data_IF_074137685581
#
_entry.id   IF_074137685581
#
_cell.length_a   1.000
_cell.length_b   1.000
_cell.length_c   1.000
_cell.angle_alpha   90.00
_cell.angle_beta   90.00
_cell.angle_gamma   90.00
#
_symmetry.space_group_name_H-M   'P 1'
#
loop_
_entity.id
_entity.type
_entity.pdbx_description
1 polymer ?
#
# COMPACT_ATOMS: atom_id res chain seq x y z
N UNK A 1 14.23 18.97 1.55
CA UNK A 1 13.79 18.64 2.55
C UNK A 1 12.71 18.60 2.52
N UNK A 2 11.01 17.35 3.30
CA UNK A 2 10.18 18.57 3.83
C UNK A 2 10.22 18.38 5.33
N UNK A 3 10.02 19.43 5.67
CA UNK A 3 9.79 19.38 7.19
C UNK A 3 8.01 19.70 7.15
N UNK A 4 7.57 19.93 8.77
CA UNK A 4 6.19 19.86 9.20
C UNK A 4 5.77 21.54 7.89
N UNK A 5 6.82 22.68 8.17
CA UNK A 5 6.27 24.23 7.67
C UNK A 5 6.59 24.76 6.26
N UNK A 6 8.01 23.83 5.74
CA UNK A 6 8.27 23.56 4.30
C UNK A 6 8.98 22.67 3.37
N UNK A 7 8.71 22.89 2.51
CA UNK A 7 10.04 22.33 1.89
C UNK A 7 11.67 23.22 1.43
N UNK A 8 12.35 22.75 2.52
CA UNK A 8 14.04 23.47 1.88
C UNK A 8 14.41 22.53 0.87
N UNK A 9 14.98 23.95 0.48
CA UNK A 9 16.36 23.84 -0.62
C UNK A 9 17.37 24.34 0.27
N UNK A 10 18.33 23.51 0.22
CA UNK A 10 20.04 24.02 0.89
C UNK A 10 20.92 23.93 -0.13
N UNK A 11 21.58 25.20 0.09
CA UNK A 11 22.86 25.86 -0.79
C UNK A 11 24.07 25.48 0.01
N UNK A 12 24.92 25.13 -0.05
CA UNK A 12 26.61 25.06 -0.04
C UNK A 12 27.02 26.21 -1.20
N UNK A 13 26.90 27.45 -0.28
CA UNK A 13 27.19 28.61 -1.28
C UNK A 13 29.11 28.23 -1.24
N UNK A 14 29.82 27.89 -0.41
CA UNK A 14 31.43 28.63 -0.37
C UNK A 14 31.88 26.91 -0.61
N UNK A 15 31.09 25.80 -0.97
CA UNK A 15 31.85 24.36 -1.45
C UNK A 15 32.34 23.53 -0.69
N UNK A 16 32.41 23.81 0.61
CA UNK A 16 32.98 23.19 2.15
C UNK A 16 31.92 21.87 2.47
N UNK A 17 30.95 21.21 1.94
CA UNK A 17 29.85 20.53 2.30
C UNK A 17 28.78 20.60 3.12
N UNK A 18 29.28 21.92 4.00
CA UNK A 18 28.01 22.42 5.18
C UNK A 18 27.02 23.30 4.59
N UNK A 19 26.05 22.99 5.04
CA UNK A 19 24.46 24.00 4.62
C UNK A 19 25.02 25.70 5.26
N UNK A 20 25.33 26.35 3.85
CA UNK A 20 24.76 27.95 4.41
C UNK A 20 23.36 28.92 4.45
N UNK A 21 23.06 28.51 3.44
CA UNK A 21 21.92 29.22 2.82
C UNK A 21 20.37 28.27 3.35
N UNK A 22 19.13 28.12 4.31
CA UNK A 22 17.97 27.36 3.78
C UNK A 22 17.25 28.19 3.38
N UNK A 23 17.10 28.06 2.02
CA UNK A 23 16.08 28.82 1.24
C UNK A 23 14.21 27.78 1.45
N UNK A 24 13.48 29.08 1.78
CA UNK A 24 12.12 28.56 2.00
C UNK A 24 11.66 28.20 0.45
N UNK A 25 11.40 27.06 -0.44
CA UNK A 25 11.35 26.59 -1.54
C UNK A 25 9.60 27.16 -2.02
N UNK A 26 9.22 26.08 -0.84
CA UNK A 26 7.59 26.15 -0.99
C UNK A 26 6.70 26.23 0.96
N UNK A 27 6.04 26.51 1.36
CA UNK A 27 5.36 26.55 2.65
C UNK A 27 3.46 26.88 2.20
N UNK A 28 3.29 26.33 1.28
CA UNK A 28 1.66 27.08 0.93
C UNK A 28 0.37 26.11 1.47
N UNK A 29 1.08 25.34 2.46
CA UNK A 29 0.15 24.49 3.49
C UNK A 29 0.21 25.15 4.82
N UNK A 30 -1.50 24.83 5.21
CA UNK A 30 -1.89 25.16 6.79
C UNK A 30 -1.57 24.15 7.86
N UNK A 31 -0.63 24.75 9.12
CA UNK A 31 -0.05 23.96 9.85
C UNK A 31 -1.78 23.57 10.94
N UNK A 32 -1.51 22.61 11.48
CA UNK A 32 -1.83 22.81 13.09
C UNK A 32 -0.83 21.63 13.91
N UNK A 33 -1.24 22.22 15.45
CA UNK A 33 -0.48 21.69 16.39
C UNK A 33 -0.66 19.92 17.05
N UNK A 34 -1.96 19.65 15.84
CA UNK A 34 -2.55 18.29 15.71
C UNK A 34 -1.47 17.29 16.27
N UNK A 35 -2.00 16.10 16.89
CA UNK A 35 -0.77 14.46 16.40
C UNK A 35 -1.01 14.40 15.30
N UNK A 36 0.13 14.01 14.98
CA UNK A 36 -0.05 12.98 13.55
C UNK A 36 0.09 14.22 12.65
N UNK A 37 -0.27 15.28 12.49
CA UNK A 37 -0.33 16.51 11.70
C UNK A 37 0.99 16.40 10.95
N UNK A 38 1.92 15.64 10.81
CA UNK A 38 3.16 15.74 9.74
C UNK A 38 3.16 15.59 8.48
N UNK A 39 4.01 16.15 7.64
CA UNK A 39 4.41 15.90 6.42
C UNK A 39 5.39 14.52 6.19
N UNK A 40 4.50 13.67 5.61
CA UNK A 40 5.41 12.06 5.25
C UNK A 40 5.98 12.49 3.86
N UNK A 41 7.40 11.84 3.98
CA UNK A 41 7.78 11.54 2.57
C UNK A 41 8.03 12.60 1.43
N UNK A 42 8.91 12.60 0.53
CA UNK A 42 9.42 13.79 -0.39
C UNK A 42 9.35 13.14 -1.48
N UNK A 43 8.59 12.91 -2.93
CA UNK A 43 8.78 12.19 -4.21
C UNK A 43 8.63 13.31 -5.09
N UNK A 44 9.22 12.91 -6.05
CA UNK A 44 9.96 13.93 -7.47
C UNK A 44 9.00 12.86 -7.98
N UNK A 45 8.04 13.60 -9.36
CA UNK A 45 7.46 12.96 -10.65
C UNK A 45 8.21 13.58 -11.22
N UNK A 46 8.07 12.57 -12.61
CA UNK A 46 8.90 12.87 -13.99
C UNK A 46 9.26 14.20 -14.70
N UNK A 47 8.29 15.17 -13.70
CA UNK A 47 8.60 16.51 -14.74
C UNK A 47 8.71 17.25 -13.72
N UNK A 48 9.40 16.88 -12.74
CA UNK A 48 10.45 17.81 -11.47
C UNK A 48 9.59 18.22 -10.42
N UNK A 49 8.09 18.33 -10.82
CA UNK A 49 6.91 18.31 -9.45
C UNK A 49 7.51 17.27 -8.16
N UNK A 50 6.72 18.07 -6.92
CA UNK A 50 6.90 17.56 -5.67
C UNK A 50 5.66 16.81 -5.30
N UNK A 51 5.88 15.24 -4.43
CA UNK A 51 4.71 15.33 -3.98
C UNK A 51 4.96 14.85 -2.58
N UNK A 52 4.21 14.97 -1.45
CA UNK A 52 4.46 14.52 -0.13
C UNK A 52 3.40 14.64 0.14
N UNK A 53 2.80 13.62 1.44
CA UNK A 53 1.37 13.27 1.90
C UNK A 53 1.23 14.10 3.02
N UNK A 54 0.38 14.40 3.74
CA UNK A 54 -0.04 15.14 5.21
C UNK A 54 -0.73 14.88 5.86
N UNK A 55 -0.96 14.07 6.73
CA UNK A 55 -1.65 13.80 8.25
C UNK A 55 -2.45 14.13 8.23
N UNK A 56 -3.67 13.55 9.48
CA UNK A 56 -4.63 14.49 9.81
C UNK A 56 -4.12 14.10 11.32
N UNK A 57 -4.99 15.21 12.29
CA UNK A 57 -4.52 15.30 13.38
C UNK A 57 -5.07 14.48 14.18
N UNK A 58 -4.68 13.46 14.65
CA UNK A 58 -6.00 12.23 14.97
C UNK A 58 -4.90 12.51 16.57
N UNK A 59 -7.13 11.79 17.03
CA UNK A 59 -7.31 12.25 18.38
C UNK A 59 -7.02 11.20 18.97
N UNK A 60 -6.88 10.52 20.37
CA UNK A 60 -6.14 9.57 21.21
C UNK A 60 -7.15 8.61 20.92
N UNK A 61 -6.99 7.37 21.01
CA UNK A 61 -7.70 6.32 20.75
C UNK A 61 -8.44 6.40 19.00
N UNK A 62 -8.26 6.91 17.99
CA UNK A 62 -8.12 6.88 16.80
C UNK A 62 -9.12 7.30 15.81
N UNK A 63 -10.59 7.88 17.10
CA UNK A 63 -11.71 7.60 16.20
C UNK A 63 -12.18 8.48 15.92
N UNK A 64 -11.46 9.68 15.62
CA UNK A 64 -11.54 10.81 15.17
C UNK A 64 -10.03 11.97 14.88
N UNK A 65 -10.98 13.11 14.47
CA UNK A 65 -9.32 14.30 14.12
C UNK A 65 -9.85 15.38 15.49
N UNK A 66 -8.80 16.44 15.60
CA UNK A 66 -8.73 17.88 16.25
C UNK A 66 -9.11 18.60 15.52
N UNK A 67 -8.71 19.95 15.52
CA UNK A 67 -8.57 21.31 14.26
C UNK A 67 -8.15 20.39 13.38
N UNK A 68 -8.86 20.38 12.07
CA UNK A 68 -8.06 19.73 10.95
C UNK A 68 -8.23 21.61 9.75
N UNK A 69 -7.07 21.87 9.58
CA UNK A 69 -6.98 22.70 8.45
C UNK A 69 -7.23 21.95 7.34
N UNK A 70 -7.40 22.99 5.97
CA UNK A 70 -7.59 23.06 4.25
C UNK A 70 -6.57 21.48 4.04
N UNK A 71 -5.60 21.38 4.42
CA UNK A 71 -4.55 20.20 3.78
C UNK A 71 -4.75 19.36 4.28
N UNK A 72 -5.16 19.22 5.90
CA UNK A 72 -4.94 17.46 6.53
C UNK A 72 -5.42 16.35 5.69
N UNK A 73 -5.10 15.47 5.48
CA UNK A 73 -5.01 13.57 4.77
C UNK A 73 -5.51 14.27 3.24
N UNK A 74 -4.44 15.21 2.83
CA UNK A 74 -4.14 15.13 1.42
C UNK A 74 -2.94 14.47 0.86
N UNK A 75 -2.88 14.08 0.01
CA UNK A 75 -1.36 14.09 -0.99
C UNK A 75 -1.44 15.75 -1.90
N UNK A 76 -0.38 16.46 -1.20
CA UNK A 76 0.13 17.77 -1.91
C UNK A 76 0.84 17.40 -3.09
N UNK A 77 0.97 18.22 -3.81
CA UNK A 77 1.80 18.68 -4.80
C UNK A 77 2.13 20.20 -5.45
N UNK A 78 3.32 19.90 -4.92
CA UNK A 78 4.24 21.64 -5.42
C UNK A 78 4.62 21.83 -6.69
N UNK A 79 4.67 22.60 -7.80
CA UNK A 79 5.03 22.97 -9.07
C UNK A 79 6.68 22.58 -8.71
N UNK A 80 7.17 22.32 -10.06
CA UNK A 80 8.85 21.97 -10.70
C UNK A 80 9.29 23.13 -9.62
N UNK A 81 9.22 24.59 -10.09
CA UNK A 81 9.43 26.01 -9.95
C UNK A 81 9.23 26.55 -8.11
N UNK A 82 7.85 25.95 -7.44
CA UNK A 82 7.74 26.15 -6.26
C UNK A 82 7.17 26.93 -6.29
N UNK A 83 6.09 27.17 -7.09
CA UNK A 83 4.97 28.60 -7.03
C UNK A 83 3.96 28.22 -7.11
N UNK A 84 3.46 26.92 -6.95
CA UNK A 84 2.26 26.21 -6.79
C UNK A 84 1.97 24.89 -6.10
N UNK A 85 1.17 25.24 -4.76
CA UNK A 85 0.57 24.04 -3.81
C UNK A 85 -0.72 23.71 -4.45
N UNK A 86 -1.38 22.49 -5.36
CA UNK A 86 -2.35 22.07 -5.40
C UNK A 86 -2.47 20.69 -4.29
N UNK A 87 -3.84 20.44 -4.26
CA UNK A 87 -4.41 19.18 -3.27
C UNK A 87 -4.24 17.90 -4.44
N UNK A 88 -3.40 16.73 -4.52
CA UNK A 88 -3.50 15.96 -5.82
C UNK A 88 -4.85 14.64 -5.71
N UNK A 89 -4.80 14.45 -4.27
CA UNK A 89 -5.92 13.66 -3.70
C UNK A 89 -6.31 13.71 -2.18
N UNK A 90 -7.43 13.14 -1.63
CA UNK A 90 -7.49 13.11 0.12
C UNK A 90 -8.35 12.68 0.10
N UNK A 91 -8.45 12.35 1.68
CA UNK A 91 -9.03 10.88 2.55
C UNK A 91 -7.91 10.21 3.00
N UNK A 92 -6.96 10.36 3.37
CA UNK A 92 -6.13 10.15 3.95
C UNK A 92 -5.98 10.20 5.55
N UNK A 93 -5.48 9.36 6.19
CA UNK A 93 -5.30 9.48 7.76
C UNK A 93 -4.17 9.73 8.21
N UNK A 94 -3.23 8.84 8.34
CA UNK A 94 -1.93 9.11 8.76
C UNK A 94 -0.89 8.01 8.20
N UNK A 95 -0.86 8.74 6.67
CA UNK A 95 0.19 8.03 5.91
C UNK A 95 1.35 8.07 5.49
N UNK A 96 1.95 6.89 6.54
CA UNK A 96 3.10 6.94 6.86
C UNK A 96 4.58 6.43 5.60
N UNK A 97 3.78 6.88 4.03
CA UNK A 97 4.61 6.86 3.17
C UNK A 97 3.93 6.43 1.82
N UNK A 98 4.87 7.05 0.92
CA UNK A 98 3.57 7.35 -0.58
C UNK A 98 5.20 7.09 -1.46
N UNK A 99 4.37 6.45 -2.71
CA UNK A 99 5.64 6.26 -4.06
C UNK A 99 5.17 7.10 -4.72
N UNK A 100 6.03 7.31 -6.03
CA UNK A 100 6.16 7.89 -7.55
C UNK A 100 6.85 7.13 -8.37
N UNK A 101 6.13 6.28 -9.63
CA UNK A 101 6.48 5.58 -10.17
C UNK A 101 7.45 6.53 -11.23
N UNK A 102 8.29 5.64 -11.84
CA UNK A 102 9.26 6.05 -13.27
C UNK A 102 7.98 6.94 -14.66
N UNK A 103 6.51 6.54 -14.19
CA UNK A 103 5.85 7.06 -15.35
C UNK A 103 4.41 8.15 -14.28
N UNK A 104 5.00 8.39 -13.32
CA UNK A 104 4.59 9.35 -12.23
C UNK A 104 3.12 9.07 -11.56
N UNK A 105 3.08 7.67 -11.55
CA UNK A 105 1.86 7.04 -10.63
C UNK A 105 2.38 7.44 -9.26
N UNK A 106 1.40 7.92 -9.21
CA UNK A 106 1.23 8.11 -7.20
C UNK A 106 0.77 6.57 -6.22
N UNK A 107 1.08 6.11 -5.53
CA UNK A 107 0.86 4.92 -4.52
C UNK A 107 0.91 5.80 -2.62
N UNK A 108 0.22 5.26 -2.30
CA UNK A 108 0.27 5.05 -0.79
C UNK A 108 0.12 4.33 -0.06
N UNK A 109 0.48 4.18 1.26
CA UNK A 109 -0.45 3.49 2.62
C UNK A 109 -1.08 3.95 3.14
N UNK A 110 -1.95 3.48 4.25
CA UNK A 110 -2.58 4.62 5.02
C UNK A 110 -2.85 3.50 6.46
N UNK A 111 -2.99 4.73 8.00
CA UNK A 111 -2.46 3.72 9.11
C UNK A 111 -4.27 3.56 9.49
N UNK A 112 -3.72 1.93 9.95
CA UNK A 112 -5.60 1.77 10.69
C UNK A 112 -6.47 2.81 11.82
N UNK A 113 -7.50 3.22 11.22
CA UNK A 113 -8.44 3.90 12.50
C UNK A 113 -9.29 4.99 11.72
N UNK A 114 -10.09 5.42 11.88
CA UNK A 114 -11.30 6.57 11.28
C UNK A 114 -11.25 6.94 10.02
N UNK A 115 -12.46 5.55 9.77
CA UNK A 115 -12.31 5.01 8.14
C UNK A 115 -11.57 4.80 7.31
N UNK A 116 -10.22 3.51 7.95
CA UNK A 116 -9.63 2.91 7.54
C UNK A 116 -9.52 1.34 7.95
N UNK A 117 -10.45 0.73 7.75
CA UNK A 117 -10.57 -0.57 8.00
C UNK A 117 -9.10 -1.55 8.84
N UNK A 118 -8.35 -1.24 7.56
CA UNK A 118 -6.54 -2.31 7.59
C UNK A 118 -5.87 -1.55 6.64
N UNK A 119 -4.90 -1.52 7.23
CA UNK A 119 -3.83 -0.55 5.70
C UNK A 119 -4.03 -1.31 4.43
N UNK A 120 -4.05 0.17 3.80
CA UNK A 120 -4.15 -0.20 2.26
C UNK A 120 -2.76 0.01 1.52
N UNK A 121 -3.02 -0.39 0.24
CA UNK A 121 -1.92 0.33 -1.17
C UNK A 121 -2.99 1.05 -1.62
N UNK A 122 -2.76 2.07 -1.99
CA UNK A 122 -3.57 3.10 -2.83
C UNK A 122 -3.07 3.49 -4.29
N UNK A 123 -3.26 3.19 -5.30
CA UNK A 123 -2.84 3.30 -6.85
C UNK A 123 -4.22 4.62 -6.72
N UNK A 124 -3.44 5.39 -7.29
CA UNK A 124 -3.97 6.98 -6.88
C UNK A 124 -4.02 7.89 -8.02
N UNK A 125 -5.13 8.21 -8.42
CA UNK A 125 -5.51 9.53 -9.59
C UNK A 125 -5.71 10.82 -8.91
N UNK A 126 -5.69 11.55 -9.87
CA UNK A 126 -5.67 12.96 -9.47
C UNK A 126 -7.45 12.98 -8.68
N UNK A 127 -7.35 14.42 -8.22
CA UNK A 127 -9.05 14.60 -7.17
C UNK A 127 -9.35 12.99 -6.62
N UNK A 128 -8.91 12.09 -6.69
CA UNK A 128 -9.26 10.40 -5.55
C UNK A 128 -9.74 10.51 -4.41
N UNK A 129 -11.21 10.33 -3.99
CA UNK A 129 -10.96 9.90 -2.36
C UNK A 129 -10.80 8.91 -2.08
N UNK A 130 -9.41 8.91 -0.79
CA UNK A 130 -8.78 7.73 -0.13
C UNK A 130 -9.66 7.19 1.05
N UNK A 131 -10.66 7.28 1.11
CA UNK A 131 -11.18 6.50 2.65
C UNK A 131 -11.72 7.84 4.02
N UNK A 132 -10.87 8.75 4.33
CA UNK A 132 -10.88 9.52 5.51
C UNK A 132 -12.16 10.55 5.00
N UNK A 133 -13.64 10.37 5.34
CA UNK A 133 -14.67 11.79 4.97
C UNK A 133 -14.81 12.64 5.53
N UNK A 134 -13.53 12.88 6.58
CA UNK A 134 -13.24 13.76 7.62
C UNK A 134 -12.04 14.82 6.78
N UNK A 135 -11.33 14.28 5.68
CA UNK A 135 -10.25 14.59 4.96
C UNK A 135 -10.43 14.97 3.38
N UNK A 136 -11.77 14.54 3.02
CA UNK A 136 -12.22 14.71 1.75
C UNK A 136 -12.16 16.17 1.22
N UNK A 137 -12.01 16.51 0.33
CA UNK A 137 -11.99 17.73 -0.63
C UNK A 137 -13.27 18.22 -0.61
N UNK A 138 -14.79 17.30 -0.61
CA UNK A 138 -16.16 17.87 -0.60
C UNK A 138 -16.79 17.21 0.34
N UNK A 139 -16.45 16.58 1.32
CA UNK A 139 -17.19 16.02 2.46
C UNK A 139 -18.72 16.73 2.95
N UNK A 140 -18.44 17.96 2.62
CA UNK A 140 -20.06 18.43 2.98
C UNK A 140 -20.94 17.89 1.74
N UNK A 141 -20.57 17.84 0.48
CA UNK A 141 -21.59 16.87 -0.50
C UNK A 141 -21.70 15.59 -0.31
N UNK A 142 -20.71 14.69 0.64
CA UNK A 142 -20.81 13.14 0.87
C UNK A 142 -22.10 12.76 1.35
N UNK A 143 -22.35 11.78 0.84
CA UNK A 143 -23.79 11.32 1.84
C UNK A 143 -22.95 10.46 2.97
N UNK A 144 -22.40 10.04 3.21
CA UNK A 144 -21.47 9.48 4.38
C UNK A 144 -20.80 10.68 5.56
N UNK A 145 -21.20 10.71 6.42
CA UNK A 145 -20.84 12.35 7.14
C UNK A 145 -19.58 11.99 8.00
N UNK A 146 -18.83 13.21 8.06
CA UNK A 146 -17.91 13.73 8.90
C UNK A 146 -17.99 13.08 10.00
N UNK A 147 -16.89 12.45 11.02
CA UNK A 147 -16.60 12.52 12.56
C UNK A 147 -16.64 13.57 13.06
N UNK A 148 -15.72 14.82 13.13
CA UNK A 148 -15.63 16.40 13.38
C UNK A 148 -16.69 16.96 13.18
N UNK A 149 -17.30 17.03 14.47
CA UNK A 149 -18.51 17.72 14.91
C UNK A 149 -18.44 19.50 13.64
N UNK A 150 -17.75 20.03 13.76
CA UNK A 150 -17.53 21.14 12.83
C UNK A 150 -18.02 20.97 11.10
N UNK A 151 -17.13 19.91 10.66
CA UNK A 151 -17.40 19.05 9.59
C UNK A 151 -18.99 18.73 9.13
N UNK A 152 -19.08 17.71 10.08
CA UNK A 152 -20.46 17.27 10.15
C UNK A 152 -21.84 18.32 9.81
N UNK A 153 -21.58 19.49 11.09
CA UNK A 153 -22.75 20.00 11.23
C UNK A 153 -23.51 19.90 12.01
N UNK A 154 -25.10 20.17 11.04
CA UNK A 154 -26.13 19.43 11.66
C UNK A 154 -26.84 18.38 10.87
N UNK A 155 -25.91 17.67 9.99
CA UNK A 155 -25.96 16.40 9.33
C UNK A 155 -26.16 15.47 10.36
N UNK A 156 -27.15 14.06 10.39
CA UNK A 156 -27.40 13.24 10.89
C UNK A 156 -25.97 12.18 10.18
N UNK A 157 -25.85 11.18 11.62
CA UNK A 157 -24.86 10.34 11.61
C UNK A 157 -25.15 9.24 10.56
N UNK A 158 -24.20 9.16 9.52
CA UNK A 158 -24.19 8.41 8.09
C UNK A 158 -23.58 7.36 7.66
N UNK A 159 -23.56 6.62 7.25
CA UNK A 159 -22.02 5.77 6.69
C UNK A 159 -22.86 5.17 5.35
N UNK A 160 -21.98 5.62 3.78
CA UNK A 160 -22.98 5.18 2.86
C UNK A 160 -21.50 4.17 2.58
N UNK A 161 -22.25 3.10 1.98
CA UNK A 161 -20.50 1.97 1.95
C UNK A 161 -20.36 1.83 0.35
N UNK A 162 -21.36 2.96 -1.01
CA UNK A 162 -21.01 3.17 -2.18
C UNK A 162 -20.05 3.90 -2.01
N UNK A 163 -19.55 4.67 -0.92
CA UNK A 163 -18.67 5.88 -1.26
C UNK A 163 -17.18 4.91 -0.42
N UNK A 164 -17.01 3.58 -0.05
CA UNK A 164 -16.00 3.16 0.64
C UNK A 164 -14.84 3.17 -0.50
N UNK A 165 -13.69 3.33 -0.18
CA UNK A 165 -12.63 3.53 -1.23
C UNK A 165 -12.15 1.81 -1.75
N UNK A 166 -11.87 1.91 -2.95
CA UNK A 166 -11.09 0.75 -3.48
C UNK A 166 -9.81 0.62 -3.79
N UNK A 167 -8.99 0.61 -2.48
CA UNK A 167 -7.20 0.24 -2.82
C UNK A 167 -7.05 -0.64 -4.05
N UNK A 168 -5.41 -0.51 -4.44
CA UNK A 168 -5.35 -2.07 -4.98
C UNK A 168 -5.52 -3.47 -4.07
N UNK A 169 -4.85 -2.88 -2.82
CA UNK A 169 -4.81 -4.02 -1.95
C UNK A 169 -5.25 -3.28 -0.29
N UNK A 170 -5.99 -4.11 0.44
CA UNK A 170 -6.22 -4.14 1.72
C UNK A 170 -5.12 -5.51 2.66
N UNK A 171 -4.55 -4.61 3.51
CA UNK A 171 -3.30 -5.84 4.21
C UNK A 171 -3.96 -6.14 5.49
N UNK A 172 -4.18 -7.54 6.46
CA UNK A 172 -4.36 -7.69 7.45
C UNK A 172 -3.33 -7.51 8.34
N UNK A 173 -3.16 -6.95 9.73
CA UNK A 173 -2.22 -6.92 10.41
C UNK A 173 -0.86 -7.15 10.66
N UNK A 174 -1.17 -9.01 10.73
CA UNK A 174 0.19 -9.82 10.15
C UNK A 174 1.19 -9.84 9.56
N UNK A 175 0.22 -9.09 8.29
CA UNK A 175 1.31 -9.04 7.13
C UNK A 175 1.98 -7.15 6.64
N UNK A 176 0.25 -6.34 7.04
CA UNK A 176 0.92 -5.01 7.59
C UNK A 176 -0.08 -4.46 8.54
N UNK A 177 0.76 -3.63 9.57
CA UNK A 177 0.04 -2.91 10.62
C UNK A 177 0.51 -1.74 10.43
N UNK A 178 1.05 -0.81 9.80
CA UNK A 178 1.75 0.13 10.00
C UNK A 178 2.58 0.22 8.07
N UNK A 179 2.10 0.52 7.01
CA UNK A 179 2.68 0.83 6.40
C UNK A 179 4.33 1.51 6.20
N UNK A 180 4.70 1.28 5.26
CA UNK A 180 5.90 2.12 4.62
C UNK A 180 5.83 2.77 3.34
N UNK A 181 6.88 3.57 3.02
CA UNK A 181 7.04 3.83 1.32
C UNK A 181 6.68 2.57 0.09
N UNK A 182 6.55 3.19 -0.99
CA UNK A 182 6.62 2.65 -2.19
C UNK A 182 7.65 2.99 -3.10
N UNK A 183 8.54 1.85 -3.95
CA UNK A 183 9.25 2.22 -4.61
C UNK A 183 9.54 1.42 -6.05
N UNK A 184 9.69 1.20 -7.04
CA UNK A 184 9.80 0.90 -8.42
C UNK A 184 11.29 0.11 -8.45
N UNK A 185 11.46 -1.12 -8.47
CA UNK A 185 12.57 -1.61 -9.40
C UNK A 185 12.89 -1.18 -10.74
N UNK A 186 14.05 -0.34 -10.49
CA UNK A 186 14.64 0.92 -11.38
C UNK A 186 15.71 0.06 -12.63
N UNK A 187 16.43 -1.06 -11.95
CA UNK A 187 17.69 -1.80 -11.90
C UNK A 187 16.98 -3.54 -12.69
N UNK A 188 18.19 -3.85 -14.00
CA UNK A 188 17.84 -5.32 -14.16
C UNK A 188 19.20 -5.87 -13.78
N UNK A 189 20.30 -5.07 -12.67
CA UNK A 189 20.51 -6.02 -11.44
C UNK A 189 19.76 -6.07 -10.38
N UNK A 190 18.78 -6.91 -10.05
CA UNK A 190 18.09 -6.93 -9.14
C UNK A 190 16.90 -7.88 -8.88
N UNK A 191 17.31 -9.21 -9.56
CA UNK A 191 16.70 -10.03 -9.97
C UNK A 191 15.55 -9.94 -11.08
N UNK A 192 14.48 -11.07 -11.11
CA UNK A 192 13.72 -10.73 -12.09
C UNK A 192 12.31 -9.54 -12.30
N UNK A 193 12.60 -8.99 -11.28
CA UNK A 193 11.52 -7.86 -10.60
C UNK A 193 11.47 -6.56 -11.53
N UNK A 194 12.22 -5.91 -12.39
CA UNK A 194 12.18 -4.76 -13.26
C UNK A 194 11.24 -3.84 -13.79
N UNK A 195 10.83 -3.03 -12.85
CA UNK A 195 9.74 -1.87 -13.00
C UNK A 195 8.39 -2.72 -12.17
N UNK A 196 8.91 -3.71 -11.30
CA UNK A 196 7.90 -4.17 -10.38
C UNK A 196 7.89 -3.20 -9.30
N UNK A 197 6.27 -2.82 -8.81
CA UNK A 197 6.52 -1.81 -7.70
C UNK A 197 7.15 -2.94 -6.28
N UNK A 198 7.49 -2.50 -5.02
CA UNK A 198 7.95 -2.78 -3.84
C UNK A 198 6.92 -1.94 -2.90
N UNK A 199 6.74 -2.45 -1.85
CA UNK A 199 5.96 -2.06 -0.72
C UNK A 199 6.73 -2.67 0.34
N UNK A 200 6.92 -1.75 1.17
CA UNK A 200 7.27 -1.63 2.65
C UNK A 200 6.49 -1.78 3.85
N UNK A 201 6.89 -2.71 4.65
CA UNK A 201 5.62 -2.48 5.76
C UNK A 201 7.03 -2.12 7.00
N UNK A 202 6.63 -0.94 7.56
CA UNK A 202 6.83 -0.43 8.57
C UNK A 202 7.06 -1.43 10.44
N UNK A 203 5.49 -1.90 10.20
CA UNK A 203 5.17 -2.55 11.44
C UNK A 203 5.60 -3.99 11.54
N UNK A 204 5.74 -4.51 10.29
CA UNK A 204 6.13 -6.28 10.15
C UNK A 204 7.78 -6.63 9.74
N UNK A 205 8.55 -5.78 9.43
CA UNK A 205 9.67 -5.01 8.84
C UNK A 205 10.06 -5.87 7.08
N UNK A 206 9.03 -5.94 6.47
CA UNK A 206 9.09 -6.60 5.80
C UNK A 206 9.24 -6.08 3.97
N UNK A 207 9.38 -6.37 3.04
CA UNK A 207 9.42 -6.12 1.83
C UNK A 207 8.62 -6.94 1.21
N UNK A 208 7.69 -6.36 -0.03
CA UNK A 208 7.04 -7.25 -1.03
C UNK A 208 6.76 -6.87 -2.36
N UNK A 209 6.90 -7.64 -3.44
CA UNK A 209 6.66 -7.33 -4.47
C UNK A 209 4.91 -7.31 -4.76
N UNK A 210 4.78 -6.20 -5.29
CA UNK A 210 3.46 -6.00 -5.70
C UNK A 210 2.59 -6.54 -6.46
N UNK A 211 1.73 -7.21 -7.00
CA UNK A 211 1.54 -7.97 -8.19
C UNK A 211 0.00 -7.72 -8.64
N UNK A 212 0.43 -6.70 -9.51
CA UNK A 212 -0.87 -5.67 -9.78
C UNK A 212 -1.33 -6.21 -11.03
N UNK A 213 -2.92 -5.98 -10.79
CA UNK A 213 -3.72 -6.06 -11.93
C UNK A 213 -4.61 -4.57 -12.56
N UNK A 214 -4.56 -4.32 -13.52
CA UNK A 214 -6.00 -3.29 -13.79
C UNK A 214 -6.90 -4.29 -14.65
N UNK A 215 -7.85 -3.74 -14.07
CA UNK A 215 -9.04 -4.95 -14.59
C UNK A 215 -10.36 -3.40 -14.55
N UNK A 216 -10.61 -3.16 -15.96
CA UNK A 216 -11.27 -1.56 -16.01
C UNK A 216 -10.78 -0.17 -15.70
N UNK A 217 -11.64 -0.32 -14.62
CA UNK A 217 -10.72 1.17 -14.39
C UNK A 217 -10.26 1.29 -13.19
N UNK A 218 -10.43 0.05 -12.37
CA UNK A 218 -9.27 -0.09 -11.01
C UNK A 218 -8.11 -0.96 -10.85
N UNK A 219 -7.87 -0.46 -10.49
CA UNK A 219 -6.39 -1.40 -9.84
C UNK A 219 -6.23 -2.66 -9.06
N UNK A 220 -6.35 -3.76 -9.21
CA UNK A 220 -6.76 -4.71 -8.13
C UNK A 220 -5.29 -5.50 -7.21
N UNK A 221 -5.46 -6.81 -6.99
CA UNK A 221 -4.16 -7.49 -6.91
C UNK A 221 -3.73 -7.30 -5.14
N UNK A 222 -2.47 -7.65 -5.17
CA UNK A 222 -1.82 -7.69 -4.06
C UNK A 222 -0.49 -7.77 -3.83
N UNK A 223 -0.09 -8.86 -2.67
CA UNK A 223 1.72 -8.62 -2.48
C UNK A 223 2.05 -10.45 -1.78
N UNK A 224 3.37 -10.61 -2.36
CA UNK A 224 4.07 -11.79 -1.75
C UNK A 224 5.51 -10.95 -1.19
N UNK A 225 5.84 -12.02 0.00
CA UNK A 225 6.74 -11.20 0.62
C UNK A 225 8.19 -11.91 -0.37
N UNK A 226 8.52 -10.91 -0.04
CA UNK A 226 10.66 -11.06 -0.07
C UNK A 226 11.06 -11.98 0.76
N UNK A 227 11.77 -13.15 0.86
CA UNK A 227 12.22 -13.89 2.44
C UNK A 227 13.47 -13.48 2.54
N UNK A 228 13.77 -11.90 3.10
CA UNK A 228 14.38 -11.13 3.54
C UNK A 228 14.05 -10.65 4.44
N UNK A 229 15.54 -10.59 6.06
CA UNK A 229 15.18 -10.29 7.15
C UNK A 229 15.74 -8.75 7.19
N UNK A 230 14.99 -7.52 6.82
CA UNK A 230 15.99 -5.94 7.32
C UNK A 230 16.16 -6.40 8.65
N UNK A 231 17.18 -5.09 8.77
CA UNK A 231 18.16 -5.12 10.14
C UNK A 231 17.01 -4.02 11.43
N UNK A 232 16.23 -3.57 11.08
CA UNK A 232 15.18 -2.83 11.61
C UNK A 232 13.40 -3.04 11.05
N UNK A 233 12.85 -1.97 10.79
CA UNK A 233 11.49 -1.73 10.25
C UNK A 233 11.93 -1.47 8.56
N UNK A 234 11.22 -1.91 7.68
CA UNK A 234 11.36 -1.32 6.05
C UNK A 234 10.27 -0.11 6.48
N UNK A 235 11.02 0.90 6.25
CA UNK A 235 10.64 2.12 6.11
C UNK A 235 10.22 2.76 4.81
N UNK A 236 11.70 3.12 4.71
CA UNK A 236 11.89 3.94 3.06
C UNK A 236 12.58 2.96 2.45
N UNK A 237 12.44 3.56 1.11
CA UNK A 237 13.83 2.50 0.30
C UNK A 237 14.02 3.28 -0.84
N UNK A 238 15.22 3.21 -1.37
CA UNK A 238 15.34 3.71 -2.62
C UNK A 238 16.75 3.30 -3.23
N UNK A 239 16.67 3.36 -4.80
CA UNK A 239 17.46 1.86 -5.60
C UNK A 239 18.51 2.83 -5.55
N UNK A 240 19.78 2.58 -5.24
CA UNK A 240 20.61 3.30 -6.03
C UNK A 240 21.50 2.95 -7.28
N UNK A 241 21.59 4.32 -8.13
CA UNK A 241 22.28 4.51 -9.41
C UNK A 241 23.38 4.11 -9.56
N UNK A 242 24.11 3.99 -8.94
CA UNK A 242 25.76 3.31 -9.58
C UNK A 242 25.66 1.85 -8.85
N UNK A 243 25.03 1.37 -8.22
CA UNK A 243 25.16 -0.20 -8.01
C UNK A 243 23.85 -1.10 -8.71
N UNK A 244 22.69 -0.24 -8.91
CA UNK A 244 21.52 -0.80 -8.85
C UNK A 244 21.01 -1.60 -7.90
N UNK A 245 21.33 -1.44 -6.39
CA UNK A 245 20.66 -2.08 -5.65
C UNK A 245 19.65 -1.11 -4.82
N UNK A 246 18.90 -2.34 -3.90
CA UNK A 246 17.71 -1.77 -3.13
C UNK A 246 18.77 -1.25 -1.80
N UNK A 247 18.25 0.35 -1.56
CA UNK A 247 18.66 0.44 0.14
C UNK A 247 17.24 0.91 0.48
N UNK A 248 17.56 0.48 2.35
CA UNK A 248 16.18 0.16 2.84
C UNK A 248 17.16 0.92 4.51
N UNK A 249 15.86 2.27 5.05
CA UNK A 249 16.37 2.70 5.78
C UNK A 249 14.51 2.41 6.51
N UNK A 250 15.05 2.19 7.94
CA UNK A 250 13.89 2.18 9.08
C UNK A 250 14.52 2.32 10.43
N UNK A 251 13.16 2.19 11.27
CA UNK A 251 13.29 2.67 12.93
C UNK A 251 12.06 1.41 14.02
N UNK A 252 12.93 1.68 14.63
CA UNK A 252 11.52 1.14 15.53
C UNK A 252 11.21 1.72 16.41
N UNK A 253 9.05 1.58 16.36
CA UNK A 253 8.73 2.62 17.20
C UNK A 253 7.60 2.13 17.75
N UNK A 254 6.32 2.74 17.94
CA UNK A 254 4.94 2.13 18.04
C UNK A 254 4.85 0.89 16.99
N UNK A 255 4.22 -0.15 17.37
CA UNK A 255 3.57 -1.29 17.06
C UNK A 255 4.69 -2.03 15.86
N UNK A 256 5.89 -2.18 15.91
CA UNK A 256 6.82 -2.44 14.74
C UNK A 256 7.56 -4.30 15.26
N UNK A 257 8.03 -4.80 15.10
CA UNK A 257 8.34 -5.74 15.54
C UNK A 257 10.15 -6.04 14.94
N UNK A 258 10.48 -4.39 14.54
CA UNK A 258 11.55 -3.95 14.45
C UNK A 258 12.32 -4.96 15.63
N UNK A 259 13.78 -5.71 14.81
CA UNK A 259 14.91 -6.32 16.10
C UNK A 259 16.17 -5.09 16.28
N UNK A 260 16.21 -3.76 15.55
CA UNK A 260 17.08 -2.73 16.20
C UNK A 260 16.28 -1.39 16.43
N UNK A 261 16.52 -0.49 16.81
CA UNK A 261 16.12 0.76 16.96
C UNK A 261 16.49 1.51 15.56
N UNK A 262 17.22 1.20 14.56
CA UNK A 262 17.50 1.96 13.44
C UNK A 262 18.05 0.79 12.50
N UNK A 263 18.15 1.23 11.36
CA UNK A 263 18.98 0.14 10.43
C UNK A 263 18.71 1.13 8.23
N UNK A 264 19.90 0.65 8.11
CA UNK A 264 20.47 0.77 6.79
C UNK A 264 20.82 -0.10 5.72
N UNK A 265 19.62 -1.07 5.41
CA UNK A 265 20.06 -2.33 5.02
C UNK A 265 20.49 -2.07 3.72
N UNK A 266 21.34 -3.04 2.75
CA UNK A 266 21.33 -3.02 1.21
C UNK A 266 20.89 -4.48 0.97
N UNK A 267 19.86 -4.52 0.70
CA UNK A 267 19.44 -5.82 -0.40
C UNK A 267 19.68 -5.67 -1.61
N UNK A 268 20.56 -6.45 -2.00
CA UNK A 268 20.95 -6.76 -3.46
C UNK A 268 20.74 -8.17 -3.41
N UNK A 269 20.82 -8.44 -4.99
CA UNK A 269 20.92 -9.54 -5.75
C UNK A 269 21.54 -10.43 -5.84
N UNK A 270 21.53 -11.53 -5.63
CA UNK A 270 23.22 -12.61 -5.41
C UNK A 270 23.35 -13.26 -7.15
N UNK A 271 22.66 -13.10 -7.68
CA UNK A 271 22.63 -13.65 -9.23
C UNK A 271 22.04 -15.30 -9.19
N UNK A 272 21.69 -15.90 -7.82
CA UNK A 272 21.07 -16.64 -8.24
C UNK A 272 19.77 -17.31 -8.86
N UNK A 273 18.78 -18.25 -8.97
CA UNK A 273 17.48 -18.19 -9.06
C UNK A 273 16.43 -17.55 -8.28
N UNK A 274 15.68 -17.19 -8.28
CA UNK A 274 14.66 -17.03 -7.77
C UNK A 274 13.27 -17.38 -7.63
N UNK A 275 13.08 -18.01 -7.25
CA UNK A 275 11.74 -18.81 -7.10
C UNK A 275 10.21 -18.25 -6.51
N UNK A 276 9.35 -17.71 -6.96
CA UNK A 276 9.04 -16.78 -6.25
C UNK A 276 7.97 -16.53 -7.37
N UNK A 277 6.09 -16.27 -7.02
CA UNK A 277 5.29 -15.55 -7.57
C UNK A 277 5.70 -14.50 -8.44
N UNK A 278 5.37 -14.08 -9.68
CA UNK A 278 5.57 -12.61 -10.36
C UNK A 278 4.24 -12.14 -10.87
N UNK A 279 3.42 -12.82 -11.07
CA UNK A 279 2.14 -12.12 -11.17
C UNK A 279 1.09 -12.55 -10.80
N UNK A 280 -0.29 -12.02 -10.24
CA UNK A 280 -1.50 -12.34 -9.96
C UNK A 280 -2.41 -11.77 -11.11
N UNK A 281 -3.75 -12.57 -11.00
CA UNK A 281 -4.10 -12.11 -12.15
C UNK A 281 -5.42 -12.58 -11.78
N UNK A 282 -6.98 -11.80 -12.21
CA UNK A 282 -8.19 -12.87 -12.25
C UNK A 282 -8.81 -12.64 -13.29
N UNK A 283 -9.58 -14.30 -13.66
CA UNK A 283 -9.65 -14.44 -14.68
C UNK A 283 -11.35 -15.11 -14.62
N UNK A 284 -11.92 -15.64 -15.87
CA UNK A 284 -13.75 -16.02 -15.15
C UNK A 284 -13.45 -17.41 -14.69
N UNK A 285 -14.09 -17.71 -13.97
CA UNK A 285 -13.68 -18.65 -12.62
C UNK A 285 -12.89 -19.14 -11.79
N UNK A 286 -11.83 -18.11 -12.26
CA UNK A 286 -10.26 -18.74 -11.37
C UNK A 286 -9.41 -17.32 -11.41
N UNK A 287 -7.82 -18.27 -10.69
CA UNK A 287 -7.19 -17.30 -10.89
C UNK A 287 -5.73 -17.49 -11.53
N UNK A 288 -5.00 -16.55 -12.52
CA UNK A 288 -3.81 -17.11 -12.99
C UNK A 288 -2.37 -16.62 -12.81
N UNK A 289 -2.01 -17.39 -11.96
CA UNK A 289 -0.95 -17.05 -10.81
C UNK A 289 0.25 -17.45 -11.69
N UNK A 290 1.26 -16.45 -12.14
CA UNK A 290 2.71 -16.53 -12.71
C UNK A 290 3.42 -16.60 -11.70
N UNK A 291 5.09 -17.25 -12.27
CA UNK A 291 6.42 -17.00 -11.20
C UNK A 291 7.55 -17.09 -12.19
N UNK A 292 8.65 -17.09 -11.62
CA UNK A 292 9.56 -16.64 -11.77
C UNK A 292 10.02 -17.65 -12.56
N UNK A 293 10.31 -18.79 -12.08
CA UNK A 293 10.59 -20.29 -12.30
C UNK A 293 9.51 -21.24 -13.04
N UNK A 294 10.25 -22.07 -14.00
CA UNK A 294 9.76 -23.17 -14.47
C UNK A 294 9.16 -24.20 -13.03
N UNK A 295 8.17 -24.67 -13.50
CA UNK A 295 7.06 -25.41 -12.12
C UNK A 295 7.62 -26.62 -12.51
N UNK A 296 7.31 -27.97 -11.37
CA UNK A 296 7.19 -29.05 -11.52
C UNK A 296 5.88 -29.17 -12.05
N UNK A 297 5.22 -29.89 -12.67
CA UNK A 297 4.00 -30.07 -13.21
C UNK A 297 3.33 -31.34 -12.12
N UNK A 298 3.90 -32.10 -11.56
CA UNK A 298 2.57 -33.01 -10.67
C UNK A 298 2.39 -31.96 -9.22
N UNK A 299 2.82 -31.29 -8.62
CA UNK A 299 2.30 -30.18 -7.85
C UNK A 299 2.17 -28.67 -8.66
N UNK A 300 2.26 -28.57 -9.97
CA UNK A 300 1.45 -27.48 -10.30
C UNK A 300 0.35 -27.74 -10.90
N UNK A 301 -0.15 -29.19 -11.14
CA UNK A 301 -1.33 -29.49 -11.60
C UNK A 301 -2.15 -29.93 -10.36
N UNK A 302 -1.80 -29.94 -9.37
CA UNK A 302 -2.70 -30.36 -7.90
C UNK A 302 -3.02 -29.15 -6.96
N UNK A 303 -4.37 -29.37 -7.09
CA UNK A 303 -5.34 -27.97 -6.48
C UNK A 303 -5.17 -28.59 -4.57
N UNK A 304 -4.67 -29.58 -4.16
CA UNK A 304 -4.04 -29.63 -2.88
C UNK A 304 -2.50 -28.61 -2.46
N UNK A 305 -1.78 -28.39 -3.43
CA UNK A 305 -1.30 -27.19 -3.94
C UNK A 305 -1.66 -25.82 -3.11
N UNK A 306 -2.67 -25.75 -3.39
CA UNK A 306 -3.52 -23.94 -3.31
C UNK A 306 -4.76 -24.23 -2.27
N UNK A 307 -4.74 -23.15 -1.29
CA UNK A 307 -5.54 -22.98 -0.29
C UNK A 307 -5.91 -21.27 0.12
N UNK A 308 -7.04 -21.40 -0.21
CA UNK A 308 -7.68 -20.26 -0.61
C UNK A 308 -8.37 -19.96 0.48
N UNK A 309 -8.33 -18.63 1.16
CA UNK A 309 -9.41 -18.13 2.09
C UNK A 309 -9.58 -16.65 2.49
N UNK A 310 -10.63 -16.10 1.77
CA UNK A 310 -10.49 -14.58 2.43
C UNK A 310 -12.20 -14.33 3.58
N UNK A 311 -11.53 -12.75 3.40
CA UNK A 311 -12.63 -12.23 4.93
C UNK A 311 -12.88 -10.36 4.22
N UNK A 312 -14.14 -10.53 4.60
CA UNK A 312 -14.35 -8.77 4.00
C UNK A 312 -13.96 -7.98 5.44
N UNK A 313 -13.69 -6.73 4.95
CA UNK A 313 -13.98 -5.63 5.72
C UNK A 313 -15.00 -4.44 6.07
N UNK A 314 -15.57 -4.18 6.96
CA UNK A 314 -16.71 -3.34 6.93
C UNK A 314 -15.78 -1.75 7.00
N UNK A 315 -15.97 -0.64 6.12
CA UNK A 315 -15.68 0.66 6.39
C UNK A 315 -16.58 1.48 6.96
N UNK A 316 -15.78 1.96 8.21
CA UNK A 316 -16.71 2.38 9.81
C UNK A 316 -15.39 3.74 10.11
N UNK A 317 -16.33 4.57 11.39
CA UNK A 317 -15.09 5.66 11.82
C UNK A 317 -14.33 4.61 12.97
N UNK A 318 -14.33 3.74 12.72
CA UNK A 318 -13.77 2.72 14.03
C UNK A 318 -12.34 2.82 13.98
N UNK A 319 -11.65 2.45 15.25
CA UNK A 319 -10.35 2.29 15.04
C UNK A 319 -9.97 0.55 14.28
N UNK A 320 -9.89 0.39 13.05
CA UNK A 320 -10.02 -0.67 12.16
C UNK A 320 -11.29 -1.61 12.27
N UNK A 321 -11.18 -2.64 11.80
CA UNK A 321 -12.42 -3.78 11.91
C UNK A 321 -12.35 -4.96 11.83
N UNK A 322 -13.20 -5.81 12.35
CA UNK A 322 -13.15 -7.05 12.43
C UNK A 322 -12.94 -7.62 10.86
N UNK A 323 -12.85 -9.22 10.87
CA UNK A 323 -12.63 -9.67 9.78
C UNK A 323 -14.22 -10.28 9.65
N UNK A 324 -14.76 -10.60 8.41
CA UNK A 324 -16.21 -10.45 7.97
C UNK A 324 -16.15 -11.95 6.84
N UNK A 325 -16.98 -12.76 6.89
CA UNK A 325 -17.39 -13.71 5.97
C UNK A 325 -17.63 -13.12 4.34
N UNK A 326 -17.01 -13.17 3.83
CA UNK A 326 -17.35 -12.56 2.16
C UNK A 326 -18.70 -12.69 1.37
N UNK A 327 -19.01 -11.70 1.28
CA UNK A 327 -20.34 -11.55 0.60
C UNK A 327 -21.44 -11.10 1.80
N UNK A 328 -21.04 -10.64 3.00
CA UNK A 328 -21.90 -10.36 3.69
C UNK A 328 -21.79 -8.88 4.76
N UNK A 329 -20.28 -7.87 3.99
CA UNK A 329 -20.11 -6.85 4.73
C UNK A 329 -21.26 -5.59 5.12
N UNK A 330 -22.34 -5.49 4.06
CA UNK A 330 -23.51 -4.51 4.01
C UNK A 330 -24.57 -5.11 5.40
N UNK A 331 -24.67 -6.61 5.61
CA UNK A 331 -25.37 -6.97 6.70
C UNK A 331 -25.58 -6.46 7.89
N UNK A 332 -26.75 -6.23 8.62
CA UNK A 332 -26.57 -5.60 10.21
C UNK A 332 -25.40 -5.97 10.77
N UNK A 333 -25.48 -7.65 10.76
CA UNK A 333 -24.41 -8.56 11.72
C UNK A 333 -23.95 -9.08 10.98
N UNK A 334 -22.74 -9.41 10.32
CA UNK A 334 -22.08 -9.77 9.27
C UNK A 334 -21.67 -10.93 10.21
N UNK A 335 -21.41 -12.20 9.79
CA UNK A 335 -20.59 -13.77 10.29
C UNK A 335 -19.27 -13.41 10.40
N UNK A 336 -18.52 -13.21 11.31
CA UNK A 336 -17.19 -12.85 11.53
C UNK A 336 -16.33 -14.43 11.00
N UNK A 337 -15.41 -14.19 10.72
CA UNK A 337 -14.10 -15.49 10.38
C UNK A 337 -13.67 -14.82 9.05
N UNK A 338 -12.96 -15.93 8.54
CA UNK A 338 -12.86 -16.56 7.00
C UNK A 338 -13.19 -17.21 6.39
N UNK A 339 -14.14 -16.94 4.67
CA UNK A 339 -14.75 -17.54 3.96
C UNK A 339 -13.77 -18.55 3.23
N UNK A 340 -13.70 -19.84 3.49
CA UNK A 340 -13.19 -20.52 2.12
C UNK A 340 -13.61 -20.22 0.57
N UNK A 341 -11.83 -20.69 -0.21
CA UNK A 341 -12.86 -20.41 -1.97
C UNK A 341 -12.17 -22.09 -2.04
N UNK A 342 -12.89 -22.72 -2.58
CA UNK A 342 -12.29 -24.20 -2.78
C UNK A 342 -11.64 -24.12 -4.09
N UNK A 343 -10.41 -24.70 -4.23
CA UNK A 343 -9.91 -25.06 -5.76
C UNK A 343 -10.74 -26.41 -6.33
N UNK A 344 -11.27 -25.96 -7.62
CA UNK A 344 -11.69 -27.37 -8.13
C UNK A 344 -10.56 -28.06 -8.97
N UNK A 345 -9.61 -27.45 -9.61
CA UNK A 345 -8.43 -27.50 -10.56
C UNK A 345 -7.36 -27.03 -10.47
N UNK A 346 -6.09 -27.28 -10.77
CA UNK A 346 -4.75 -26.64 -11.02
C UNK A 346 -4.48 -26.89 -12.54
N UNK A 347 -3.93 -25.67 -13.26
CA UNK A 347 -3.36 -26.39 -14.98
C UNK A 347 -2.20 -25.37 -14.60
N UNK A 348 -1.32 -26.17 -15.14
CA UNK A 348 -0.36 -25.48 -15.79
C UNK A 348 -0.47 -24.84 -17.53
N UNK A 349 0.23 -23.69 -17.27
CA UNK A 349 0.13 -23.08 -19.01
C UNK A 349 0.99 -23.60 -19.40
N UNK A 350 1.25 -23.05 -20.97
CA UNK A 350 2.02 -23.94 -21.96
C UNK A 350 3.38 -22.95 -21.85
N UNK A 351 3.15 -22.06 -20.98
CA UNK A 351 4.76 -21.06 -20.53
C UNK A 351 5.51 -22.44 -19.59
N UNK A 352 4.88 -23.19 -18.82
CA UNK A 352 5.40 -23.93 -17.57
C UNK A 352 5.99 -23.22 -16.17
N UNK A 353 5.67 -22.00 -16.60
CA UNK A 353 5.65 -20.59 -15.50
C UNK A 353 4.50 -20.00 -14.85
N UNK A 354 3.07 -20.73 -15.40
CA UNK A 354 1.79 -19.82 -15.05
C UNK A 354 0.82 -20.83 -14.52
N UNK A 355 0.23 -20.99 -13.62
CA UNK A 355 -1.01 -22.29 -13.47
C UNK A 355 -2.23 -21.47 -13.40
N UNK A 356 -3.30 -21.52 -13.56
CA UNK A 356 -4.50 -21.45 -14.24
C UNK A 356 -5.40 -22.32 -12.76
N UNK A 357 -5.66 -21.70 -11.29
CA UNK A 357 -6.36 -22.11 -10.36
C UNK A 357 -7.77 -22.21 -10.84
N UNK A 358 -8.85 -23.12 -10.93
CA UNK A 358 -10.03 -22.82 -10.99
C UNK A 358 -10.80 -22.59 -9.56
N UNK A 359 -11.75 -21.61 -8.97
CA UNK A 359 -11.63 -21.40 -8.00
C UNK A 359 -13.55 -21.21 -7.59
N UNK A 360 -13.70 -22.14 -7.04
CA UNK A 360 -15.25 -22.34 -6.37
C UNK A 360 -15.68 -20.96 -5.85
N UNK A 361 -17.11 -20.18 -7.08
CA UNK A 361 -17.48 -19.45 -6.30
C UNK A 361 -16.78 -17.87 -5.87
N UNK A 362 -16.10 -17.90 -6.65
CA UNK A 362 -14.78 -16.12 -7.05
C UNK A 362 -16.11 -15.33 -6.64
N UNK A 363 -14.98 -14.98 -5.65
CA UNK A 363 -16.24 -13.25 -5.85
C UNK A 363 -15.35 -11.78 -5.18
N UNK A 364 -15.65 -10.62 -5.54
CA UNK A 364 -15.25 -9.34 -4.74
C UNK A 364 -14.87 -10.19 -3.35
N UNK A 365 -13.55 -9.48 -3.15
CA UNK A 365 -12.87 -10.10 -1.52
C UNK A 365 -12.32 -8.91 -1.25
N UNK A 366 -11.93 -8.44 0.19
CA UNK A 366 -11.23 -7.44 0.71
C UNK A 366 -9.85 -8.16 0.94
N UNK A 367 -9.57 -8.50 1.39
CA UNK A 367 -8.77 -9.92 2.05
C UNK A 367 -8.60 -11.13 1.71
N UNK A 368 -8.03 -11.60 0.57
CA UNK A 368 -7.90 -12.89 0.26
C UNK A 368 -6.44 -13.17 0.47
N UNK A 369 -6.25 -14.60 0.88
CA UNK A 369 -5.35 -15.58 1.13
C UNK A 369 -5.33 -16.47 0.32
N UNK A 370 -3.67 -16.62 -0.58
CA UNK A 370 -3.45 -17.64 -0.76
C UNK A 370 -2.20 -18.01 -0.89
N UNK A 371 -2.32 -19.61 -0.36
CA UNK A 371 -1.53 -20.33 0.29
C UNK A 371 -0.92 -21.34 -0.44
N UNK A 372 0.48 -21.16 -1.03
CA UNK A 372 1.31 -22.08 -1.99
C UNK A 372 2.34 -22.77 -1.27
N UNK A 373 2.02 -24.40 -1.87
CA UNK A 373 3.09 -25.37 -1.93
C UNK A 373 3.29 -25.96 -2.83
N UNK A 374 4.46 -25.29 -3.21
CA UNK A 374 4.87 -26.00 -4.91
C UNK A 374 6.37 -26.03 -5.31
N UNK A 375 6.76 -26.77 -6.62
CA UNK A 375 8.31 -26.72 -6.95
C UNK A 375 8.59 -26.41 -8.00
N UNK A 376 9.81 -26.04 -8.48
CA UNK A 376 10.13 -25.78 -9.66
C UNK A 376 10.82 -26.94 -9.64
N UNK A 377 10.70 -27.18 -11.23
CA UNK A 377 11.59 -28.07 -12.49
C UNK A 377 12.85 -28.80 -11.66
N UNK A 378 13.42 -27.76 -11.22
CA UNK A 378 15.14 -27.98 -10.43
C UNK A 378 14.91 -28.64 -9.29
N UNK A 379 13.62 -28.77 -8.73
CA UNK A 379 13.84 -29.22 -6.97
C UNK A 379 13.66 -28.05 -5.86
N UNK A 380 13.55 -26.83 -6.42
CA UNK A 380 13.30 -26.15 -5.66
C UNK A 380 12.18 -25.53 -4.52
N UNK A 381 11.61 -25.81 -3.48
CA UNK A 381 10.19 -25.34 -2.84
C UNK A 381 9.93 -24.04 -2.95
N UNK A 382 8.47 -23.58 -3.36
CA UNK A 382 7.99 -22.34 -3.39
C UNK A 382 7.04 -22.51 -2.21
N UNK A 383 7.12 -22.15 -1.16
CA UNK A 383 6.13 -22.48 -0.26
C UNK A 383 6.10 -20.81 0.59
N UNK A 384 5.11 -20.59 0.23
CA UNK A 384 4.78 -19.03 0.43
C UNK A 384 3.33 -18.51 0.46
N UNK A 385 3.17 -17.01 0.33
CA UNK A 385 1.86 -16.54 0.69
C UNK A 385 1.31 -15.51 0.02
N UNK A 386 0.81 -14.82 -0.91
CA UNK A 386 -0.04 -14.34 -1.37
C UNK A 386 -1.43 -13.51 -0.78
N UNK A 387 -1.19 -11.99 -0.88
CA UNK A 387 -2.63 -11.31 -0.16
C UNK A 387 -2.70 -10.76 -0.91
N UNK A 388 -4.31 -10.77 -0.83
CA UNK A 388 -4.32 -10.05 -2.41
C UNK A 388 -6.38 -9.10 -1.98
N UNK A 389 -6.62 -8.10 -2.77
CA UNK A 389 -7.99 -8.09 -3.06
C UNK A 389 -8.54 -7.82 -4.52
N UNK A 390 -9.70 -8.72 -4.56
CA UNK A 390 -10.13 -8.72 -6.02
C UNK A 390 -11.05 -7.80 -5.55
N UNK A 391 -11.53 -6.18 -6.44
CA UNK A 391 -12.52 -6.06 -6.60
C UNK A 391 -13.18 -6.10 -8.25
N UNK A 392 -13.30 -6.74 -8.92
CA UNK A 392 -13.88 -7.37 -9.92
C UNK A 392 -13.02 -8.56 -10.64
N UNK A 393 -13.85 -10.02 -10.24
CA UNK A 393 -14.10 -11.11 -10.27
C UNK A 393 -14.41 -11.71 -11.58
N UNK A 394 -15.14 -10.99 -12.41
CA UNK A 394 -15.40 -11.22 -13.71
C UNK A 394 -14.81 -10.23 -15.22
#
# INVERSE_FOLDING_TARGET
TVADDQITRYHDVNGDGEIDYYENFNNDWELTSGFHAFCFDLQTGPQGEFYFAFGCPVRGGGRSFQRMSRHHGSILRVSKDGSRLDRYATGLRAPNGIGVSPTGQLTSGDNEGTFVPRCPIHWIEPDEFLGVVDSAADYATMKTTPTVGQRRGSRKQNLDPSEAPKPLAWLPKNVDNSNGGQVWVTSDKWGPYKGEMLHFSYGQSAIYVVLKEKKGALMQGGVVKIPVRPTSSAMRGKFNRKDGQLYVAGLKGWQSNAGREGGLDRVRYTGKAVSMPSSLKVRDGGLEIGFTQKLDQELAEDPESFNLSGSDLRWTHDYGTGEFQVGHRNSAGPPKGRTKFPVKSAKLLPDGKSVFVEVENLQPVHMMQIDLDLETDEGEEIVTKIWNTIHVAK
#
